data_IF_486282025324
#
_entry.id   IF_486282025324
#
_cell.length_a   1.000
_cell.length_b   1.000
_cell.length_c   1.000
_cell.angle_alpha   90.00
_cell.angle_beta   90.00
_cell.angle_gamma   90.00
#
_symmetry.space_group_name_H-M   'P 1'
#
loop_
_entity.id
_entity.type
_entity.pdbx_description
1 polymer ?
#
# COMPACT_ATOMS: atom_id res chain seq x y z
N UNK A 1 5.67 -28.32 12.98
CA UNK A 1 4.92 -27.45 13.07
C UNK A 1 5.24 -26.52 11.82
N UNK A 2 4.62 -26.60 11.41
CA UNK A 2 4.60 -25.72 9.84
C UNK A 2 4.48 -24.29 9.71
N UNK A 3 5.59 -23.67 10.20
CA UNK A 3 5.17 -22.40 10.74
C UNK A 3 4.79 -21.29 9.21
N UNK A 4 5.46 -21.76 8.18
CA UNK A 4 4.91 -21.17 6.79
C UNK A 4 3.52 -21.12 6.59
N UNK A 5 2.92 -22.54 6.54
CA UNK A 5 1.41 -22.75 6.51
C UNK A 5 0.55 -21.78 7.36
N UNK A 6 1.32 -21.63 8.61
CA UNK A 6 0.24 -20.76 9.76
C UNK A 6 0.20 -19.11 9.05
N UNK A 7 1.38 -18.72 8.32
CA UNK A 7 1.14 -17.17 8.06
C UNK A 7 0.72 -17.16 6.63
N UNK A 8 0.26 -17.93 5.76
CA UNK A 8 0.01 -18.12 4.43
C UNK A 8 -1.87 -18.40 4.84
N UNK A 9 -2.36 -18.79 5.67
CA UNK A 9 -3.80 -19.17 6.08
C UNK A 9 -3.88 -17.48 6.58
N UNK A 10 -3.45 -16.83 7.57
CA UNK A 10 -4.01 -15.88 8.20
C UNK A 10 -3.84 -14.75 6.81
N UNK A 11 -2.85 -14.87 6.04
CA UNK A 11 -3.03 -13.94 5.05
C UNK A 11 -4.45 -14.00 3.94
N UNK A 12 -4.17 -15.18 4.27
CA UNK A 12 -5.56 -15.44 3.13
C UNK A 12 -7.12 -15.04 3.64
N UNK A 13 -7.07 -15.19 5.01
CA UNK A 13 -8.38 -14.68 5.88
C UNK A 13 -7.87 -13.47 5.81
N UNK A 14 -7.24 -12.76 5.73
CA UNK A 14 -7.22 -11.23 5.35
C UNK A 14 -7.48 -10.68 3.61
N UNK A 15 -7.41 -11.59 2.62
CA UNK A 15 -7.93 -11.23 1.50
C UNK A 15 -9.32 -11.54 1.14
N UNK A 16 -9.51 -13.20 1.75
CA UNK A 16 -11.04 -13.19 1.96
C UNK A 16 -11.96 -12.15 2.70
N UNK A 17 -11.74 -11.60 3.62
CA UNK A 17 -12.52 -10.87 4.42
C UNK A 17 -12.15 -9.41 3.22
N UNK A 18 -11.65 -9.29 2.36
CA UNK A 18 -11.03 -8.25 1.67
C UNK A 18 -10.71 -6.88 2.58
N UNK A 19 -9.98 -7.04 3.47
CA UNK A 19 -9.26 -5.81 4.46
C UNK A 19 -7.81 -6.10 4.27
N UNK A 20 -7.16 -6.88 3.32
CA UNK A 20 -6.17 -7.20 2.94
C UNK A 20 -5.28 -5.24 2.12
N UNK A 21 -4.63 -4.75 2.96
CA UNK A 21 -3.99 -3.46 2.51
C UNK A 21 -3.21 -2.89 1.47
N UNK A 22 -3.07 -2.72 0.44
CA UNK A 22 -1.66 -2.50 -0.24
C UNK A 22 -1.17 -0.99 -0.01
N UNK A 23 -0.18 -0.86 0.35
CA UNK A 23 0.14 0.26 0.61
C UNK A 23 0.78 0.82 -0.63
N UNK A 24 0.41 2.50 -0.71
CA UNK A 24 0.99 3.71 -1.77
C UNK A 24 1.69 4.12 -1.64
N UNK A 25 3.06 3.72 -2.07
CA UNK A 25 4.46 4.81 -2.17
C UNK A 25 3.94 6.35 -2.32
N UNK A 26 4.26 7.21 -1.31
CA UNK A 26 4.02 8.84 -1.71
C UNK A 26 5.02 9.32 -1.36
N UNK A 27 5.49 10.28 -1.71
CA UNK A 27 6.70 11.53 -1.59
C UNK A 27 6.00 13.01 -1.13
N UNK A 28 5.74 13.59 -0.61
CA UNK A 28 4.94 14.66 0.31
C UNK A 28 5.94 15.54 -0.41
N UNK A 29 5.68 16.93 -0.68
CA UNK A 29 6.75 18.01 -0.59
C UNK A 29 6.61 19.14 0.53
N UNK A 30 7.89 18.99 0.82
CA UNK A 30 8.24 19.89 1.84
C UNK A 30 7.53 21.38 1.75
N UNK A 31 6.57 21.89 2.91
CA UNK A 31 6.33 23.11 3.21
C UNK A 31 5.13 23.29 2.15
N UNK A 32 4.90 22.39 1.60
CA UNK A 32 3.31 22.45 0.58
C UNK A 32 2.61 21.33 0.87
N UNK A 33 2.12 20.99 2.04
CA UNK A 33 0.85 20.26 2.67
C UNK A 33 -0.33 20.89 1.73
N UNK A 34 -1.39 20.45 1.09
CA UNK A 34 -1.47 18.70 1.20
C UNK A 34 -0.75 18.14 -0.13
N UNK A 35 -0.26 18.30 -0.58
CA UNK A 35 0.79 18.19 -2.47
C UNK A 35 1.77 17.25 -1.64
N UNK A 36 1.56 15.83 -2.53
CA UNK A 36 2.36 14.67 -2.61
C UNK A 36 2.32 14.17 -4.32
N UNK A 37 3.60 13.61 -4.65
CA UNK A 37 3.81 12.52 -5.69
C UNK A 37 3.35 11.11 -5.56
N UNK A 38 2.28 10.39 -6.06
CA UNK A 38 2.35 9.24 -6.53
C UNK A 38 2.80 8.10 -6.88
N UNK A 39 3.33 7.26 -6.40
CA UNK A 39 4.24 5.91 -7.67
C UNK A 39 3.69 4.88 -7.53
N UNK A 40 2.05 4.76 -7.34
CA UNK A 40 1.48 3.99 -7.96
C UNK A 40 1.01 3.52 -9.23
N UNK A 41 1.56 3.18 -9.78
CA UNK A 41 1.58 2.23 -11.39
C UNK A 41 2.67 2.45 -12.22
N UNK A 42 2.96 1.44 -13.27
CA UNK A 42 3.86 2.04 -14.08
C UNK A 42 4.07 3.36 -15.01
N UNK A 43 3.21 4.23 -15.02
CA UNK A 43 2.99 5.61 -15.89
C UNK A 43 4.29 6.28 -14.79
N UNK A 44 4.37 6.46 -13.85
CA UNK A 44 5.52 7.26 -13.19
C UNK A 44 4.53 7.93 -12.45
N UNK A 45 5.16 9.40 -11.43
CA UNK A 45 4.87 9.78 -10.68
C UNK A 45 3.41 10.50 -10.86
N UNK A 46 2.16 10.38 -10.35
CA UNK A 46 1.32 11.54 -10.65
C UNK A 46 1.26 12.11 -9.23
N UNK A 47 0.85 13.55 -9.51
CA UNK A 47 0.64 14.41 -8.27
C UNK A 47 -0.96 14.11 -7.81
N UNK A 48 -0.46 14.55 -6.20
CA UNK A 48 -1.74 13.56 -5.54
C UNK A 48 -1.74 14.58 -4.21
N UNK A 49 -3.17 14.30 -3.81
CA UNK A 49 -3.36 15.58 -2.60
C UNK A 49 -3.65 14.81 -1.04
N UNK A 50 -2.82 14.62 -0.05
CA UNK A 50 -3.09 13.65 1.30
C UNK A 50 -3.47 14.38 1.93
#
# INVERSE_FOLDING_TARGET
MNYDQVFDQAIDRLHTEGRYRVFIDILRNKGAFPNARCFHGHNGPKPITV
#
